data_IF_137193058105
#
_entry.id   IF_137193058105
#
_cell.length_a   1.000
_cell.length_b   1.000
_cell.length_c   1.000
_cell.angle_alpha   90.00
_cell.angle_beta   90.00
_cell.angle_gamma   90.00
#
_symmetry.space_group_name_H-M   'P 1'
#
loop_
_entity.id
_entity.type
_entity.pdbx_description
1 polymer ?
#
# COMPACT_ATOMS: atom_id res chain seq x y z
N UNK A 1 -21.19 -15.24 -17.74
CA UNK A 1 -21.11 -14.39 -18.26
C UNK A 1 -20.91 -12.82 -18.75
N UNK A 2 -20.16 -11.81 -18.21
CA UNK A 2 -20.31 -10.52 -18.02
C UNK A 2 -21.24 -9.73 -19.34
N UNK A 3 -22.18 -8.52 -18.40
CA UNK A 3 -23.37 -8.40 -18.88
C UNK A 3 -22.23 -6.85 -19.81
N UNK A 4 -23.12 -6.27 -20.91
CA UNK A 4 -22.32 -5.25 -21.90
C UNK A 4 -22.34 -4.10 -20.75
N UNK A 5 -23.00 -4.02 -19.67
CA UNK A 5 -22.94 -2.69 -18.80
C UNK A 5 -21.67 -2.71 -17.91
N UNK A 6 -21.41 -4.51 -17.00
CA UNK A 6 -20.49 -4.32 -16.33
C UNK A 6 -18.98 -4.58 -17.05
N UNK A 7 -19.25 -4.56 -18.08
CA UNK A 7 -17.72 -4.94 -19.47
C UNK A 7 -17.63 -3.19 -19.55
N UNK A 8 -18.52 -2.02 -20.07
CA UNK A 8 -18.13 -1.17 -19.46
C UNK A 8 -17.01 -0.42 -18.51
N UNK A 9 -18.50 -0.67 -17.78
CA UNK A 9 -18.18 -0.39 -16.08
C UNK A 9 -16.43 -0.93 -15.25
N UNK A 10 -15.68 -2.60 -15.95
CA UNK A 10 -15.08 -2.91 -15.20
C UNK A 10 -13.92 -1.49 -16.43
N UNK A 11 -14.33 -1.48 -18.02
CA UNK A 11 -13.18 -0.88 -18.72
C UNK A 11 -12.75 0.42 -17.99
N UNK A 12 -13.79 0.83 -17.89
CA UNK A 12 -14.18 2.56 -16.87
C UNK A 12 -12.89 2.63 -15.61
N UNK A 13 -13.10 1.81 -14.52
CA UNK A 13 -12.44 1.35 -13.80
C UNK A 13 -10.81 0.94 -14.10
N UNK A 14 -10.54 -0.14 -14.88
CA UNK A 14 -9.40 -0.25 -15.27
C UNK A 14 -8.30 0.34 -15.81
N UNK A 15 -9.21 1.31 -17.18
CA UNK A 15 -8.03 2.28 -17.99
C UNK A 15 -7.87 3.88 -17.46
N UNK A 16 -9.53 4.24 -17.19
CA UNK A 16 -9.66 5.48 -16.46
C UNK A 16 -8.90 5.98 -14.77
N UNK A 17 -9.14 4.71 -14.63
CA UNK A 17 -8.28 4.63 -12.73
C UNK A 17 -10.09 5.04 -11.71
N UNK A 18 -10.87 4.69 -12.22
CA UNK A 18 -12.24 5.58 -12.32
C UNK A 18 -12.56 4.66 -10.51
N UNK A 19 -13.56 5.57 -9.55
CA UNK A 19 -14.33 4.53 -8.54
C UNK A 19 -14.86 3.89 -9.28
N UNK A 20 -15.58 2.97 -8.80
CA UNK A 20 -16.72 1.82 -9.28
C UNK A 20 -17.69 2.56 -9.22
N UNK A 21 -18.26 3.20 -8.78
CA UNK A 21 -19.77 4.22 -8.42
C UNK A 21 -19.65 5.11 -9.80
N UNK A 22 -18.48 6.17 -9.91
CA UNK A 22 -18.27 6.60 -11.39
C UNK A 22 -18.45 5.69 -12.83
N UNK A 23 -17.81 4.87 -12.74
CA UNK A 23 -17.77 3.49 -13.60
C UNK A 23 -19.02 3.03 -14.15
N UNK A 24 -19.91 2.88 -13.36
CA UNK A 24 -21.23 2.49 -13.13
C UNK A 24 -22.13 3.48 -13.60
N UNK A 25 -22.00 4.79 -13.11
CA UNK A 25 -22.63 6.01 -13.64
C UNK A 25 -22.40 5.73 -15.37
N UNK A 26 -21.20 5.79 -16.12
CA UNK A 26 -20.86 5.75 -17.13
C UNK A 26 -22.21 4.43 -18.04
N UNK A 27 -21.41 3.29 -17.40
CA UNK A 27 -22.35 2.17 -17.35
C UNK A 27 -23.91 1.51 -18.17
N UNK A 28 -24.55 3.08 -17.42
CA UNK A 28 -26.17 3.43 -17.80
C UNK A 28 -26.51 2.76 -16.01
N UNK A 29 -25.88 2.58 -15.23
CA UNK A 29 -26.82 1.88 -14.25
C UNK A 29 -27.46 2.98 -13.74
N UNK A 30 -28.72 2.51 -12.28
CA UNK A 30 -29.72 3.68 -12.01
C UNK A 30 -29.08 3.86 -10.76
N UNK A 31 -29.29 5.02 -10.39
CA UNK A 31 -28.41 5.90 -8.88
C UNK A 31 -28.83 5.13 -8.07
N UNK A 32 -30.17 3.80 -7.84
CA UNK A 32 -30.12 3.25 -6.25
C UNK A 32 -29.23 2.14 -6.50
N UNK A 33 -28.63 1.50 -7.50
CA UNK A 33 -27.73 0.76 -7.93
C UNK A 33 -26.05 1.39 -7.36
N UNK A 34 -25.76 2.40 -8.19
CA UNK A 34 -24.99 3.15 -8.01
C UNK A 34 -24.04 3.43 -6.75
N UNK A 35 -25.23 3.80 -5.58
CA UNK A 35 -24.54 3.77 -4.53
C UNK A 35 -24.30 2.24 -3.58
N UNK A 36 -24.48 1.63 -4.21
CA UNK A 36 -23.80 -0.07 -3.89
C UNK A 36 -23.19 -0.55 -4.64
N UNK A 37 -21.78 -0.17 -5.03
CA UNK A 37 -21.21 -0.64 -5.95
C UNK A 37 -20.46 -2.13 -5.71
N UNK A 38 -20.77 -2.72 -4.13
CA UNK A 38 -20.28 -3.72 -3.98
C UNK A 38 -21.51 -4.82 -5.06
N UNK A 39 -22.71 -4.69 -5.24
CA UNK A 39 -22.78 -5.35 -6.24
C UNK A 39 -22.75 -5.88 -7.24
N UNK A 40 -21.66 -4.42 -7.87
CA UNK A 40 -20.97 -4.45 -9.11
C UNK A 40 -19.45 -5.64 -9.23
N UNK A 41 -18.42 -5.29 -8.26
CA UNK A 41 -17.71 -5.57 -7.95
C UNK A 41 -17.11 -7.37 -7.34
N UNK A 42 -18.60 -7.74 -6.67
CA UNK A 42 -19.04 -8.82 -6.07
C UNK A 42 -19.50 -9.72 -7.19
N UNK A 43 -19.94 -9.03 -8.10
CA UNK A 43 -20.77 -10.01 -9.22
C UNK A 43 -20.14 -10.96 -9.94
N UNK A 44 -20.80 -11.95 -10.21
CA UNK A 44 -19.97 -13.36 -10.98
C UNK A 44 -19.41 -12.59 -12.33
N UNK A 45 -20.10 -11.89 -13.16
CA UNK A 45 -19.25 -11.38 -14.38
C UNK A 45 -18.23 -10.42 -14.01
N UNK A 46 -18.45 -9.85 -12.92
CA UNK A 46 -17.22 -8.27 -12.60
C UNK A 46 -15.76 -9.54 -12.51
N UNK A 47 -15.96 -10.69 -11.81
CA UNK A 47 -15.32 -11.56 -11.07
C UNK A 47 -14.30 -11.85 -12.39
N UNK A 48 -15.26 -12.67 -13.00
CA UNK A 48 -14.73 -13.78 -14.33
C UNK A 48 -14.21 -12.41 -15.28
N UNK A 49 -14.59 -10.95 -15.30
CA UNK A 49 -13.48 -9.93 -16.08
C UNK A 49 -12.11 -10.01 -15.48
N UNK A 50 -12.48 -9.95 -14.07
CA UNK A 50 -11.15 -9.93 -13.19
C UNK A 50 -10.09 -11.18 -13.13
N UNK A 51 -10.74 -11.88 -13.24
CA UNK A 51 -9.78 -13.56 -13.76
C UNK A 51 -9.70 -13.03 -15.13
N UNK A 52 -10.08 -12.98 -16.32
CA UNK A 52 -9.49 -12.98 -17.58
C UNK A 52 -8.35 -12.15 -17.94
N UNK A 53 -8.39 -10.91 -16.93
CA UNK A 53 -7.84 -9.72 -17.65
C UNK A 53 -6.59 -9.21 -16.32
N UNK A 54 -6.74 -9.72 -15.27
CA UNK A 54 -5.91 -9.99 -13.83
C UNK A 54 -5.79 -11.12 -12.95
N UNK A 55 -5.25 -11.96 -14.12
CA UNK A 55 -5.24 -13.15 -12.89
C UNK A 55 -4.23 -13.67 -11.67
N UNK A 56 -4.42 -14.02 -10.75
CA UNK A 56 -3.99 -14.31 -9.40
C UNK A 56 -2.83 -14.79 -9.99
N UNK A 57 -2.03 -15.83 -10.79
CA UNK A 57 -0.96 -15.76 -11.11
C UNK A 57 0.13 -14.47 -11.40
N UNK A 58 -0.29 -13.75 -12.62
CA UNK A 58 0.26 -12.52 -13.12
C UNK A 58 0.46 -11.22 -11.58
N UNK A 59 -0.32 -11.44 -10.65
CA UNK A 59 -0.40 -11.07 -9.58
C UNK A 59 0.76 -11.71 -8.53
N UNK A 60 0.40 -12.43 -8.52
CA UNK A 60 1.59 -13.38 -7.62
C UNK A 60 3.03 -12.78 -8.21
N UNK A 61 3.30 -13.10 -9.56
CA UNK A 61 4.58 -13.01 -10.07
C UNK A 61 4.90 -11.41 -10.47
N UNK A 62 4.05 -10.28 -10.70
CA UNK A 62 4.49 -9.09 -10.09
C UNK A 62 4.76 -9.02 -8.66
N UNK A 63 4.25 -9.49 -7.79
CA UNK A 63 4.43 -9.55 -6.12
C UNK A 63 5.72 -10.13 -5.74
N UNK A 64 6.08 -11.22 -6.61
CA UNK A 64 7.73 -11.67 -6.23
C UNK A 64 8.79 -10.94 -6.67
N UNK A 65 8.46 -9.79 -7.74
CA UNK A 65 9.34 -9.21 -8.36
C UNK A 65 9.51 -8.04 -7.53
N UNK A 66 8.35 -7.37 -7.23
CA UNK A 66 8.57 -6.13 -6.17
C UNK A 66 8.98 -6.49 -4.46
N UNK A 67 9.03 -8.33 -3.96
CA UNK A 67 9.58 -8.27 -3.21
C UNK A 67 11.55 -8.67 -3.63
N UNK A 68 11.97 -8.50 -4.50
CA UNK A 68 12.66 -9.01 -5.10
C UNK A 68 13.35 -7.49 -5.56
N UNK A 69 12.68 -6.42 -5.40
CA UNK A 69 13.27 -5.01 -6.10
C UNK A 69 14.59 -4.54 -5.06
N UNK A 70 15.11 -4.23 -6.76
CA UNK A 70 16.52 -3.46 -6.06
C UNK A 70 16.79 -2.07 -6.31
N UNK A 71 17.53 -1.12 -6.17
CA UNK A 71 17.77 -0.14 -6.85
C UNK A 71 19.17 0.45 -7.05
N UNK A 72 19.55 0.76 -8.13
CA UNK A 72 20.77 1.23 -8.38
C UNK A 72 21.08 2.19 -8.03
N UNK A 73 22.48 2.56 -7.57
CA UNK A 73 23.22 4.23 -7.06
C UNK A 73 24.04 4.11 -7.77
N UNK A 74 24.38 5.44 -8.38
CA UNK A 74 24.57 6.08 -9.01
C UNK A 74 25.99 7.29 -8.45
N UNK A 75 26.97 7.59 -8.61
CA UNK A 75 27.48 8.42 -8.08
C UNK A 75 28.61 8.97 -9.25
N UNK A 76 28.47 10.94 -9.20
CA UNK A 76 28.95 11.53 -9.94
C UNK A 76 30.79 11.83 -9.59
N UNK A 77 31.22 11.16 -10.62
CA UNK A 77 33.00 10.93 -11.12
C UNK A 77 33.11 12.70 -11.10
N UNK A 78 33.88 13.22 -10.24
CA UNK A 78 34.21 14.75 -9.98
C UNK A 78 35.58 15.31 -11.26
N UNK A 79 36.23 13.54 -11.59
CA UNK A 79 37.12 14.04 -12.58
C UNK A 79 37.11 13.61 -13.82
N UNK A 80 36.11 13.10 -14.29
CA UNK A 80 35.83 12.19 -15.37
C UNK A 80 34.66 13.19 -15.99
N UNK A 81 33.63 13.68 -14.99
CA UNK A 81 32.37 14.38 -15.05
C UNK A 81 31.37 13.32 -15.85
N UNK A 82 31.53 12.50 -15.32
CA UNK A 82 30.07 10.96 -16.18
C UNK A 82 29.58 10.73 -14.75
N UNK A 83 28.50 10.23 -14.69
CA UNK A 83 27.49 8.99 -13.76
C UNK A 83 28.27 7.36 -13.99
N UNK A 84 28.52 7.65 -12.73
CA UNK A 84 29.00 5.72 -13.12
C UNK A 84 28.01 5.08 -12.33
N UNK A 85 27.59 3.74 -12.34
CA UNK A 85 26.82 3.23 -11.28
C UNK A 85 28.13 2.37 -10.08
N UNK A 86 27.12 2.31 -9.06
CA UNK A 86 28.57 2.22 -8.01
C UNK A 86 27.94 0.76 -7.33
N UNK A 87 26.56 1.07 -6.85
CA UNK A 87 26.39 -0.28 -6.24
C UNK A 87 25.02 -0.79 -6.56
N UNK A 88 24.45 -1.88 -6.87
CA UNK A 88 23.29 -2.75 -7.07
C UNK A 88 22.84 -2.85 -4.96
N UNK A 89 21.94 -2.15 -4.80
CA UNK A 89 21.45 -2.46 -3.34
C UNK A 89 19.91 -2.91 -3.41
N UNK A 90 19.27 -3.75 -2.67
CA UNK A 90 17.87 -4.12 -2.28
C UNK A 90 17.50 -2.38 -2.06
N UNK A 91 16.41 -2.84 -2.63
CA UNK A 91 15.03 -1.49 -2.46
C UNK A 91 14.34 -1.87 -1.25
N UNK A 92 14.78 -1.68 -0.14
CA UNK A 92 14.05 -1.49 1.23
C UNK A 92 12.61 -1.32 1.16
N UNK A 93 12.42 -0.41 0.88
CA UNK A 93 11.03 0.55 0.77
C UNK A 93 10.50 0.16 -0.66
N UNK A 94 10.20 -0.49 -1.29
CA UNK A 94 9.65 -1.17 -2.25
C UNK A 94 8.94 -2.61 -1.29
N UNK A 95 10.42 -2.96 -1.42
CA UNK A 95 10.32 -4.57 -0.85
C UNK A 95 9.32 -4.40 0.52
N UNK A 96 9.36 -3.47 1.34
CA UNK A 96 8.18 -3.50 2.63
C UNK A 96 6.98 -3.00 1.92
N UNK A 97 6.67 -2.13 0.60
CA UNK A 97 5.55 -1.41 0.70
C UNK A 97 4.80 -3.66 0.07
N UNK A 98 5.48 -4.23 -1.10
CA UNK A 98 4.79 -5.79 -1.09
C UNK A 98 4.49 -6.59 -0.19
N UNK A 99 5.72 -6.11 0.86
CA UNK A 99 5.50 -7.03 1.94
C UNK A 99 4.13 -6.70 2.72
N UNK A 100 3.75 -6.11 2.91
CA UNK A 100 2.95 -5.01 3.70
C UNK A 100 1.38 -5.48 2.68
N UNK A 101 1.24 -5.39 1.56
CA UNK A 101 0.24 -5.83 0.59
C UNK A 101 -0.28 -7.49 1.15
N UNK A 102 0.84 -8.12 0.80
CA UNK A 102 1.02 -9.73 1.60
C UNK A 102 0.09 -9.89 2.67
N UNK A 103 0.68 -8.88 3.57
CA UNK A 103 -0.07 -9.40 5.22
C UNK A 103 -1.37 -8.53 5.46
N UNK A 104 -1.31 -7.99 4.15
CA UNK A 104 -2.99 -7.48 4.49
C UNK A 104 -3.91 -8.27 3.75
N UNK A 105 -3.37 -9.01 2.62
CA UNK A 105 -4.07 -9.83 1.67
C UNK A 105 -4.76 -11.05 2.88
N UNK A 106 -3.43 -11.37 3.45
CA UNK A 106 -3.65 -13.02 4.39
C UNK A 106 -4.63 -12.35 5.54
N UNK A 107 -5.05 -10.97 5.81
CA UNK A 107 -5.55 -11.09 6.96
C UNK A 107 -4.75 -10.69 8.06
N UNK A 108 -3.27 -10.90 7.95
CA UNK A 108 -2.40 -10.74 9.46
C UNK A 108 -2.07 -9.23 9.72
N UNK A 109 -1.93 -8.27 8.42
CA UNK A 109 -1.51 -6.63 9.31
C UNK A 109 -3.12 -6.75 9.96
N UNK A 110 -2.07 -6.06 10.92
CA UNK A 110 -2.80 -5.42 12.17
C UNK A 110 -3.10 -4.12 12.22
N UNK A 111 -3.59 -3.10 12.14
CA UNK A 111 -3.53 -1.51 11.55
C UNK A 111 -3.73 -0.46 12.75
N UNK A 112 -3.94 -1.01 14.14
CA UNK A 112 -4.53 -0.79 15.30
C UNK A 112 -3.73 -1.89 16.55
N UNK A 113 -2.37 -1.14 16.73
CA UNK A 113 -1.68 -2.27 17.96
C UNK A 113 -1.56 -1.05 18.68
N UNK A 114 -2.66 -1.12 19.75
CA UNK A 114 -2.37 0.32 21.19
C UNK A 114 -1.58 0.75 21.53
N UNK A 115 -1.88 1.93 21.35
CA UNK A 115 -0.35 2.98 21.75
C UNK A 115 -0.28 2.79 23.27
N UNK A 116 0.93 2.07 23.75
CA UNK A 116 1.35 1.30 25.01
C UNK A 116 1.44 3.26 25.87
N UNK A 117 0.41 2.98 26.95
CA UNK A 117 0.62 4.20 27.58
C UNK A 117 1.72 4.45 28.55
N UNK A 118 2.32 4.79 28.13
CA UNK A 118 3.81 5.42 28.79
C UNK A 118 3.44 6.35 30.19
N UNK A 119 3.32 5.57 30.81
CA UNK A 119 3.12 6.33 32.78
C UNK A 119 4.32 6.68 33.42
N UNK A 120 5.07 7.78 32.68
CA UNK A 120 6.66 8.22 33.46
C UNK A 120 6.16 8.68 34.84
N UNK A 121 6.86 8.00 35.75
CA UNK A 121 6.57 8.73 36.96
C UNK A 121 7.48 9.59 37.15
N UNK A 122 7.56 10.72 36.97
CA UNK A 122 8.72 11.79 37.27
C UNK A 122 8.62 11.68 39.01
N UNK A 123 9.54 10.94 39.45
CA UNK A 123 10.31 11.36 41.13
C UNK A 123 11.15 12.12 40.82
N UNK A 124 10.18 13.46 41.76
CA UNK A 124 10.82 14.85 41.91
C UNK A 124 12.04 14.35 43.23
N UNK A 125 12.76 14.35 42.85
CA UNK A 125 14.14 14.81 43.49
C UNK A 125 14.54 15.78 44.23
N UNK A 126 13.65 15.38 45.24
CA UNK A 126 13.93 16.79 46.64
C UNK A 126 15.37 17.21 46.66
N UNK A 127 16.38 18.18 46.77
CA UNK A 127 17.20 18.90 47.43
C UNK A 127 17.00 18.92 48.56
N UNK A 128 17.61 17.19 49.13
CA UNK A 128 17.95 17.77 50.28
C UNK A 128 19.73 18.32 50.20
N UNK A 129 19.88 19.34 50.10
CA UNK A 129 21.00 19.73 50.15
C UNK A 129 20.63 21.08 51.19
N UNK A 130 20.91 20.58 52.61
CA UNK A 130 21.57 21.51 54.14
C UNK A 130 21.66 20.67 54.73
N UNK A 131 22.14 21.26 55.70
CA UNK A 131 23.66 21.97 55.53
C UNK A 131 24.57 21.75 56.35
N UNK A 132 25.68 22.33 56.69
CA UNK A 132 26.49 22.82 57.44
C UNK A 132 28.08 21.49 57.26
N UNK A 133 29.28 22.40 58.19
CA UNK A 133 29.59 23.33 58.44
C UNK A 133 31.48 23.02 58.57
N UNK A 134 31.85 23.96 58.68
CA UNK A 134 33.69 23.97 59.48
C UNK A 134 34.45 23.74 58.25
N UNK A 135 35.12 24.74 58.22
CA UNK A 135 36.78 25.25 59.03
C UNK A 135 36.90 27.08 58.95
#
# INVERSE_FOLDING_TARGET
>A
MPSLKQKIAFKEITENHGNASAAMRKAGYSENTIKKPTNLTESKGFIELMEAYLPDEELVRVHEEGLKAVKKIFKNNIETGKVEEVSVEPDYQTRHRYLETAYKIKGRYKENAIEPEIKIQLINYQQDSEPESTT
#
